data_IF_272407329335
#
_entry.id   IF_272407329335
#
_cell.length_a   1.000
_cell.length_b   1.000
_cell.length_c   1.000
_cell.angle_alpha   90.00
_cell.angle_beta   90.00
_cell.angle_gamma   90.00
#
_symmetry.space_group_name_H-M   'P 1'
#
loop_
_entity.id
_entity.type
_entity.pdbx_description
1 polymer ?
#
# COMPACT_ATOMS: atom_id res chain seq x y z
N UNK A 1 -29.78 -54.44 -58.88
CA UNK A 1 -29.73 -54.75 -57.34
C UNK A 1 -28.56 -54.48 -56.61
N UNK A 2 -28.14 -54.36 -55.59
CA UNK A 2 -26.85 -54.17 -54.91
C UNK A 2 -26.30 -52.60 -55.05
N UNK A 3 -26.79 -51.97 -53.73
CA UNK A 3 -26.19 -51.48 -52.39
C UNK A 3 -25.48 -50.74 -52.56
N UNK A 4 -25.63 -49.32 -52.18
CA UNK A 4 -25.18 -49.03 -50.57
C UNK A 4 -23.88 -49.20 -50.37
N UNK A 5 -22.25 -48.50 -50.30
CA UNK A 5 -22.69 -47.73 -48.87
C UNK A 5 -22.00 -46.56 -49.40
N UNK A 6 -22.14 -45.05 -49.06
CA UNK A 6 -21.49 -44.16 -48.59
C UNK A 6 -21.02 -44.12 -47.56
N UNK A 7 -19.60 -44.08 -47.18
CA UNK A 7 -18.50 -44.15 -45.82
C UNK A 7 -18.69 -42.23 -45.87
N UNK A 8 -19.46 -42.22 -45.14
CA UNK A 8 -19.45 -41.06 -44.07
C UNK A 8 -18.49 -41.50 -42.86
N UNK A 9 -17.51 -41.09 -43.10
CA UNK A 9 -16.49 -41.19 -41.69
C UNK A 9 -16.86 -40.01 -40.50
N UNK A 10 -17.92 -40.28 -39.74
CA UNK A 10 -18.08 -39.68 -38.57
C UNK A 10 -16.80 -39.26 -37.86
N UNK A 11 -16.59 -38.30 -37.65
CA UNK A 11 -15.39 -37.56 -36.88
C UNK A 11 -15.81 -38.31 -35.51
N UNK A 12 -15.18 -38.65 -35.21
CA UNK A 12 -14.96 -39.37 -33.90
C UNK A 12 -14.68 -38.17 -32.87
N UNK A 13 -16.01 -37.59 -32.29
CA UNK A 13 -15.75 -36.57 -31.23
C UNK A 13 -15.04 -37.16 -30.08
N UNK A 14 -13.44 -36.94 -30.09
CA UNK A 14 -13.20 -37.17 -28.45
C UNK A 14 -13.41 -36.66 -27.04
N UNK A 15 -14.32 -37.25 -27.24
CA UNK A 15 -15.33 -36.80 -25.70
C UNK A 15 -14.22 -36.70 -24.22
N UNK A 16 -13.97 -35.61 -23.51
CA UNK A 16 -12.99 -35.47 -22.39
C UNK A 16 -13.26 -36.67 -21.26
N UNK A 17 -12.70 -37.30 -20.64
CA UNK A 17 -12.94 -38.49 -19.52
C UNK A 17 -13.14 -38.02 -18.81
N UNK A 18 -13.77 -38.70 -17.44
CA UNK A 18 -14.05 -38.33 -16.25
C UNK A 18 -12.88 -38.74 -15.51
N UNK A 19 -11.97 -39.53 -15.98
CA UNK A 19 -10.16 -39.63 -15.46
C UNK A 19 -9.33 -38.63 -15.46
N UNK A 20 -9.66 -37.76 -16.46
CA UNK A 20 -8.47 -36.81 -17.41
C UNK A 20 -8.94 -35.83 -16.19
N UNK A 21 -10.54 -35.59 -16.28
CA UNK A 21 -10.87 -34.16 -14.75
C UNK A 21 -10.80 -34.69 -13.55
N UNK A 22 -10.77 -35.95 -13.21
CA UNK A 22 -10.05 -36.39 -11.98
C UNK A 22 -8.75 -35.88 -11.58
N UNK A 23 -7.87 -36.28 -12.75
CA UNK A 23 -6.14 -35.60 -12.43
C UNK A 23 -6.15 -34.24 -12.58
N UNK A 24 -6.95 -33.68 -13.25
CA UNK A 24 -6.77 -31.97 -13.27
C UNK A 24 -7.36 -31.70 -12.00
N UNK A 25 -8.18 -31.63 -11.26
CA UNK A 25 -8.32 -31.76 -10.06
C UNK A 25 -7.89 -31.75 -8.93
N UNK A 26 -6.95 -32.62 -8.99
CA UNK A 26 -5.94 -33.23 -7.93
C UNK A 26 -4.59 -32.45 -8.07
N UNK A 27 -4.05 -31.93 -9.14
CA UNK A 27 -2.92 -31.39 -9.29
C UNK A 27 -3.25 -29.79 -9.09
N UNK A 28 -4.42 -29.34 -9.76
CA UNK A 28 -5.19 -27.56 -8.97
C UNK A 28 -5.24 -27.95 -7.95
N UNK A 29 -5.84 -28.71 -7.11
CA UNK A 29 -5.41 -28.61 -5.23
C UNK A 29 -4.34 -29.10 -5.01
N UNK A 30 -3.11 -29.29 -5.28
CA UNK A 30 -2.05 -29.39 -4.36
C UNK A 30 -1.25 -28.09 -5.13
N UNK A 31 -1.83 -27.40 -6.32
CA UNK A 31 -0.67 -25.97 -6.26
C UNK A 31 -1.60 -25.03 -5.87
N UNK A 32 -2.94 -25.14 -6.03
CA UNK A 32 -3.77 -23.95 -5.28
C UNK A 32 -3.14 -24.16 -3.28
N UNK A 33 -2.89 -25.15 -2.92
CA UNK A 33 -2.32 -25.25 -1.48
C UNK A 33 -1.58 -24.51 -0.94
N UNK A 34 0.12 -24.49 -2.10
CA UNK A 34 1.10 -23.70 -1.93
C UNK A 34 0.99 -22.33 -2.93
N UNK A 35 0.09 -22.29 -3.69
CA UNK A 35 0.17 -20.76 -4.66
C UNK A 35 -0.95 -19.74 -3.44
N UNK A 36 -1.62 -19.92 -3.01
CA UNK A 36 -2.66 -18.93 -2.82
C UNK A 36 -2.51 -17.96 -1.00
N UNK A 37 -1.22 -19.45 -0.42
CA UNK A 37 -0.82 -18.47 0.89
C UNK A 37 0.70 -17.72 0.43
N UNK A 38 1.41 -18.03 -0.53
CA UNK A 38 2.47 -17.07 -0.81
C UNK A 38 2.25 -15.95 -1.55
N UNK A 39 0.80 -15.98 -2.20
CA UNK A 39 0.63 -15.15 -3.51
C UNK A 39 -0.26 -13.81 -1.99
N UNK A 40 -1.11 -14.33 -1.28
CA UNK A 40 -1.34 -13.62 0.00
C UNK A 40 -0.31 -13.10 0.68
N UNK A 41 0.98 -13.17 1.14
CA UNK A 41 2.07 -13.06 1.96
C UNK A 41 2.81 -11.83 0.67
N UNK A 42 3.00 -12.25 -0.87
CA UNK A 42 3.36 -11.35 -1.53
C UNK A 42 2.71 -9.67 -1.87
N UNK A 43 1.18 -10.15 -1.63
CA UNK A 43 0.37 -8.83 -1.87
C UNK A 43 0.66 -8.19 -0.26
N UNK A 44 0.80 -8.70 0.71
CA UNK A 44 0.67 -8.09 2.11
C UNK A 44 1.84 -7.27 2.10
N UNK A 45 3.13 -8.33 1.52
CA UNK A 45 4.69 -7.30 1.64
C UNK A 45 4.96 -6.21 0.34
N UNK A 46 4.42 -6.48 -0.31
CA UNK A 46 4.22 -5.11 -1.32
C UNK A 46 3.47 -4.18 -0.99
N UNK A 47 2.12 -4.14 0.05
CA UNK A 47 1.62 -3.10 0.28
C UNK A 47 2.13 -2.52 1.20
N UNK A 48 2.51 -3.08 1.92
CA UNK A 48 3.46 -2.80 3.37
C UNK A 48 4.49 -2.04 2.59
N UNK A 49 5.58 -2.30 1.68
CA UNK A 49 6.73 -1.83 0.93
C UNK A 49 5.99 -0.13 0.12
N UNK A 50 4.88 -0.06 -0.42
CA UNK A 50 4.18 0.95 -0.48
C UNK A 50 3.49 2.13 0.21
N UNK A 51 3.46 1.68 1.83
CA UNK A 51 3.28 2.29 2.82
C UNK A 51 4.59 3.03 3.04
N UNK A 52 5.86 2.30 3.48
CA UNK A 52 6.42 3.01 3.85
C UNK A 52 7.31 4.01 2.88
N UNK A 53 7.63 3.66 1.40
CA UNK A 53 7.84 4.22 0.43
C UNK A 53 7.02 5.61 0.69
N UNK A 54 6.01 5.62 0.85
CA UNK A 54 5.08 6.95 0.97
C UNK A 54 5.41 7.86 2.23
N UNK A 55 5.36 6.91 3.31
CA UNK A 55 6.03 7.39 4.57
C UNK A 55 7.40 8.21 3.97
N UNK A 56 8.81 6.98 3.91
CA UNK A 56 9.68 8.34 3.17
C UNK A 56 9.90 9.56 2.54
N UNK A 57 8.69 9.47 1.23
CA UNK A 57 8.57 10.11 0.38
C UNK A 57 7.68 11.69 1.87
N UNK A 58 7.16 11.50 2.88
CA UNK A 58 5.85 12.34 3.39
C UNK A 58 7.50 13.17 4.29
N UNK A 59 7.77 12.47 4.90
CA UNK A 59 9.14 13.08 5.77
C UNK A 59 9.94 14.09 5.04
N UNK A 60 10.38 13.36 3.49
CA UNK A 60 11.39 13.90 2.62
C UNK A 60 10.60 15.45 2.22
N UNK A 61 9.27 15.19 1.98
CA UNK A 61 8.22 16.50 1.21
C UNK A 61 8.02 17.74 2.73
N UNK A 62 7.80 17.19 3.81
CA UNK A 62 7.79 18.02 5.27
C UNK A 62 8.82 18.66 5.18
N UNK A 63 10.18 17.95 5.53
CA UNK A 63 11.42 18.24 5.86
C UNK A 63 11.97 19.36 4.55
N UNK A 64 11.38 19.32 3.21
CA UNK A 64 11.92 20.09 2.15
C UNK A 64 10.79 21.33 2.39
N UNK A 65 9.89 21.25 3.11
CA UNK A 65 8.80 22.38 2.93
C UNK A 65 9.25 23.11 4.24
N UNK A 66 9.34 22.60 5.32
CA UNK A 66 10.37 23.32 6.47
C UNK A 66 11.74 24.36 6.20
N UNK A 67 12.37 23.78 5.25
CA UNK A 67 13.28 24.22 4.53
C UNK A 67 12.85 25.78 3.46
N UNK A 68 11.87 25.34 2.97
CA UNK A 68 11.14 26.08 2.47
C UNK A 68 10.46 27.58 3.28
N UNK A 69 9.71 27.24 4.77
CA UNK A 69 9.56 27.73 5.37
C UNK A 69 10.80 28.86 5.81
N UNK A 70 11.37 28.04 6.06
CA UNK A 70 12.65 29.05 6.85
C UNK A 70 13.34 29.93 5.60
N UNK A 71 12.98 29.97 4.66
CA UNK A 71 12.86 30.83 3.12
C UNK A 71 12.02 32.18 3.34
N UNK A 72 11.02 31.76 3.91
CA UNK A 72 10.05 32.86 4.15
C UNK A 72 8.89 32.05 3.70
N UNK A 73 8.78 30.96 2.73
CA UNK A 73 7.67 30.81 1.59
C UNK A 73 6.60 29.47 2.17
N UNK A 74 5.54 29.89 1.76
CA UNK A 74 4.33 28.60 2.34
C UNK A 74 4.28 27.40 0.96
N UNK A 75 4.60 26.35 1.72
CA UNK A 75 4.27 24.95 1.17
C UNK A 75 2.99 24.32 1.26
N UNK A 76 2.18 23.94 0.77
CA UNK A 76 0.94 23.03 0.71
C UNK A 76 1.49 21.61 0.70
N UNK A 77 1.86 21.00 1.67
CA UNK A 77 2.66 19.60 1.95
C UNK A 77 1.57 18.56 1.77
N UNK A 78 0.35 18.28 2.29
CA UNK A 78 -1.32 17.82 2.24
C UNK A 78 -2.23 18.22 1.82
N UNK A 79 -2.53 17.87 0.75
CA UNK A 79 -4.35 18.23 0.35
C UNK A 79 -5.18 17.75 0.18
N UNK A 80 -6.18 17.11 1.30
CA UNK A 80 -6.58 15.65 1.26
C UNK A 80 -7.70 16.09 -0.02
N UNK A 81 -7.44 14.48 -0.71
CA UNK A 81 -8.80 14.26 -1.69
C UNK A 81 -8.45 15.31 -3.22
N UNK A 82 -7.37 15.85 -3.59
CA UNK A 82 -6.92 17.12 -4.37
C UNK A 82 -5.23 16.57 -4.76
N UNK A 83 -4.96 16.85 -6.34
CA UNK A 83 -3.94 16.52 -6.88
C UNK A 83 -2.86 18.02 -6.28
N UNK A 84 -3.62 18.45 -5.52
CA UNK A 84 -2.45 20.11 -5.50
C UNK A 84 -1.98 19.75 -4.04
N UNK A 85 -0.48 19.29 -3.97
CA UNK A 85 0.06 19.70 -2.80
C UNK A 85 1.57 18.75 -3.34
N UNK A 86 2.61 18.61 -1.80
CA UNK A 86 3.67 19.05 -2.59
C UNK A 86 3.59 16.91 -2.54
N UNK A 87 3.23 16.21 -1.88
CA UNK A 87 2.62 14.56 -1.67
C UNK A 87 1.07 14.37 -2.76
N UNK A 88 0.90 15.02 -3.65
CA UNK A 88 0.04 15.07 -4.12
C UNK A 88 -1.30 14.04 -3.95
N UNK A 89 -1.92 13.27 -4.89
CA UNK A 89 -2.55 12.73 -4.86
C UNK A 89 -2.90 11.26 -4.71
N UNK A 90 -2.64 10.41 -3.82
CA UNK A 90 -2.09 9.44 -4.17
C UNK A 90 -2.91 8.42 -3.39
N UNK A 91 -3.70 7.24 -3.88
CA UNK A 91 -4.47 6.63 -3.12
C UNK A 91 -4.00 5.65 -1.82
N UNK A 92 -4.40 4.97 -0.91
CA UNK A 92 -4.21 4.54 0.19
C UNK A 92 -3.71 2.85 -0.24
N UNK A 93 -2.47 2.44 -0.71
CA UNK A 93 -1.59 1.13 -0.84
C UNK A 93 -1.93 -0.12 -0.17
N UNK A 94 -2.07 0.39 1.26
CA UNK A 94 -2.84 -0.71 2.00
C UNK A 94 -4.50 -1.23 2.06
N UNK A 95 -5.37 -0.35 1.62
CA UNK A 95 -7.02 -0.41 1.28
C UNK A 95 -7.03 0.27 0.05
N UNK A 96 -7.25 -0.32 -1.26
CA UNK A 96 -7.54 0.38 -2.16
C UNK A 96 -8.67 0.59 -1.92
N UNK A 97 -9.63 2.00 -2.53
CA UNK A 97 -11.06 2.45 -2.48
C UNK A 97 -11.32 3.55 -1.48
N UNK A 98 -10.38 3.04 -0.59
CA UNK A 98 -11.23 3.89 1.09
C UNK A 98 -10.26 5.07 1.45
N UNK A 99 -9.61 5.73 0.55
CA UNK A 99 -8.93 6.80 0.85
C UNK A 99 -8.04 7.33 0.64
N UNK A 100 -7.67 8.64 0.68
CA UNK A 100 -6.07 8.87 0.23
C UNK A 100 -5.25 8.27 1.23
N UNK A 101 -3.64 8.02 0.74
CA UNK A 101 -2.84 7.72 1.21
C UNK A 101 -2.27 8.80 1.99
N UNK A 102 -2.20 9.98 2.44
CA UNK A 102 -2.03 10.85 2.67
C UNK A 102 -3.22 11.95 3.82
N UNK A 103 -2.95 12.37 4.86
CA UNK A 103 -3.88 13.19 5.60
C UNK A 103 -3.41 13.62 6.69
N UNK A 104 -4.22 14.89 7.08
CA UNK A 104 -3.53 16.33 8.10
C UNK A 104 -4.68 16.04 8.88
N UNK A 105 -3.76 16.68 9.96
CA UNK A 105 -4.36 16.92 11.59
C UNK A 105 -3.90 16.01 12.61
N UNK A 106 -4.76 15.61 13.89
CA UNK A 106 -4.12 15.29 14.86
C UNK A 106 -4.87 13.63 15.07
N UNK A 107 -5.77 13.28 14.31
CA UNK A 107 -6.33 11.70 14.73
C UNK A 107 -5.08 10.69 14.09
N UNK A 108 -6.23 9.55 14.52
CA UNK A 108 -5.59 8.16 14.44
C UNK A 108 -5.62 7.87 12.31
N UNK A 109 -4.67 8.02 11.91
CA UNK A 109 -5.07 7.23 10.38
C UNK A 109 -4.91 5.75 10.29
N UNK A 110 -6.31 5.92 9.24
CA UNK A 110 -6.15 4.43 9.11
C UNK A 110 -4.98 3.24 8.34
N UNK A 111 -5.28 2.13 8.40
CA UNK A 111 -4.71 0.96 7.93
C UNK A 111 -3.36 1.57 6.79
N UNK A 112 -2.40 1.48 6.90
CA UNK A 112 -1.37 1.90 5.57
C UNK A 112 -1.29 3.71 5.28
N UNK A 113 -2.49 4.47 5.70
CA UNK A 113 -2.61 5.68 5.18
C UNK A 113 -1.42 6.56 6.44
N UNK A 114 -0.98 7.91 6.14
CA UNK A 114 0.22 8.45 6.71
C UNK A 114 -0.17 10.14 6.91
N UNK A 115 -0.51 10.40 8.28
CA UNK A 115 -0.85 11.77 9.03
C UNK A 115 0.13 12.75 9.18
N UNK A 116 0.20 13.74 8.37
CA UNK A 116 0.92 15.09 8.93
C UNK A 116 -0.01 15.54 9.68
N UNK A 117 0.65 16.22 10.40
CA UNK A 117 0.12 17.15 11.70
C UNK A 117 -0.24 18.30 10.73
N UNK A 118 0.36 19.02 10.10
CA UNK A 118 0.37 20.28 9.30
C UNK A 118 -0.10 20.54 7.75
N UNK A 119 -1.20 20.72 6.92
CA UNK A 119 -1.34 20.82 5.83
C UNK A 119 -0.30 21.64 4.99
N UNK A 120 -0.19 22.30 5.99
CA UNK A 120 0.38 23.92 5.34
C UNK A 120 1.73 24.42 6.20
N UNK A 121 2.82 24.27 5.27
CA UNK A 121 4.30 24.86 5.88
C UNK A 121 4.54 26.36 5.88
N UNK A 122 4.58 26.87 6.87
CA UNK A 122 5.11 28.13 6.56
C UNK A 122 5.92 29.04 7.42
N UNK A 123 6.11 30.16 7.59
CA UNK A 123 7.12 31.04 8.64
C UNK A 123 6.23 30.84 9.79
N UNK A 124 5.53 31.00 10.06
CA UNK A 124 4.94 30.99 11.57
C UNK A 124 4.17 29.20 11.80
N UNK A 125 4.20 28.35 10.59
CA UNK A 125 3.65 27.40 11.38
C UNK A 125 4.27 26.75 12.64
N UNK A 126 3.57 26.40 13.85
CA UNK A 126 4.13 25.70 15.51
C UNK A 126 4.73 24.57 14.70
N UNK A 127 6.15 24.14 15.49
CA UNK A 127 6.74 23.06 15.49
C UNK A 127 6.61 22.32 16.60
N UNK A 128 7.05 20.67 16.42
CA UNK A 128 7.54 20.24 15.63
C UNK A 128 6.62 19.82 14.45
N UNK A 129 6.67 19.49 13.23
CA UNK A 129 5.89 18.79 12.36
C UNK A 129 5.71 17.06 12.60
N UNK A 130 4.59 16.52 12.87
CA UNK A 130 4.50 14.95 13.49
C UNK A 130 4.19 14.53 12.02
N UNK A 131 4.60 13.22 11.78
CA UNK A 131 4.32 12.12 10.84
C UNK A 131 4.12 10.76 11.66
N UNK A 132 2.92 10.16 11.71
CA UNK A 132 2.44 9.36 11.73
C UNK A 132 1.66 7.93 10.96
N UNK A 133 2.24 6.67 10.94
CA UNK A 133 1.76 5.61 9.75
C UNK A 133 0.61 5.17 10.72
N UNK A 134 -0.56 4.82 9.87
CA UNK A 134 -1.71 4.16 10.63
C UNK A 134 -1.71 2.47 10.54
N UNK A 135 -1.99 2.16 11.60
CA UNK A 135 -2.08 0.68 11.86
C UNK A 135 -3.38 -0.01 12.24
N UNK A 136 -4.38 0.61 11.64
CA UNK A 136 -5.70 0.47 11.80
C UNK A 136 -6.35 -0.89 10.73
N UNK A 137 -5.29 -1.51 10.35
CA UNK A 137 -5.69 -3.14 9.49
C UNK A 137 -6.32 -4.15 10.08
N UNK A 138 -7.76 -4.43 9.29
CA UNK A 138 -8.15 -5.18 9.59
C UNK A 138 -7.16 -6.70 9.97
N UNK A 139 -6.56 -6.62 9.22
CA UNK A 139 -5.29 -7.99 8.79
C UNK A 139 -4.02 -7.61 9.55
N UNK A 140 -3.76 -8.45 10.88
CA UNK A 140 -2.38 -7.94 11.51
C UNK A 140 -1.23 -8.39 11.26
N UNK A 141 -1.43 -9.41 10.13
CA UNK A 141 -0.26 -9.69 9.38
C UNK A 141 0.27 -8.71 8.29
N UNK A 142 -0.51 -7.54 7.61
CA UNK A 142 -0.53 -6.47 7.18
C UNK A 142 0.04 -5.93 8.45
N UNK A 143 -0.74 -4.94 9.53
CA UNK A 143 0.13 -4.59 10.51
C UNK A 143 1.46 -4.98 10.67
N UNK A 144 1.95 -5.71 10.55
CA UNK A 144 3.10 -6.19 11.14
C UNK A 144 4.35 -6.00 10.44
N UNK A 145 3.37 -6.21 8.89
CA UNK A 145 4.14 -6.10 7.59
C UNK A 145 4.97 -4.79 7.55
N UNK A 146 3.94 -3.45 7.54
CA UNK A 146 3.97 -2.38 7.54
C UNK A 146 4.77 -1.28 8.71
N UNK A 147 4.68 -2.32 9.51
CA UNK A 147 5.76 -1.99 11.04
C UNK A 147 7.00 -2.25 10.60
N UNK A 148 7.56 -3.60 10.38
CA UNK A 148 8.63 -4.21 9.29
C UNK A 148 9.09 -3.13 8.78
N UNK A 149 8.54 -2.87 7.58
CA UNK A 149 9.04 -2.37 6.52
C UNK A 149 9.46 -0.46 6.84
N UNK A 150 8.57 -0.10 7.65
CA UNK A 150 8.56 1.25 7.88
C UNK A 150 10.02 1.36 8.90
N UNK A 151 10.69 0.62 10.17
CA UNK A 151 11.73 0.38 10.27
C UNK A 151 12.72 0.10 9.70
N UNK A 152 13.04 -0.85 8.43
CA UNK A 152 13.59 -0.94 7.53
C UNK A 152 13.85 0.08 6.93
N UNK A 153 13.13 0.70 6.59
CA UNK A 153 13.51 2.65 5.90
C UNK A 153 13.92 3.42 6.99
N UNK A 154 14.37 3.16 8.09
CA UNK A 154 15.03 3.84 8.88
C UNK A 154 14.27 4.62 9.83
N UNK A 155 12.93 4.47 10.04
CA UNK A 155 11.84 5.00 10.80
C UNK A 155 11.32 4.30 12.25
N UNK A 156 12.60 3.42 12.71
CA UNK A 156 11.61 2.42 13.98
C UNK A 156 10.67 3.09 14.84
N UNK A 157 10.58 4.44 15.15
CA UNK A 157 9.57 4.97 16.04
C UNK A 157 8.38 5.45 15.28
N UNK A 158 8.30 5.56 13.99
CA UNK A 158 7.10 5.72 13.84
C UNK A 158 6.52 3.68 13.17
N UNK A 159 7.47 2.69 13.48
CA UNK A 159 6.76 1.35 13.20
C UNK A 159 5.99 0.63 14.43
N UNK A 160 5.11 1.78 15.40
CA UNK A 160 4.36 0.91 15.96
C UNK A 160 3.14 2.09 16.08
N UNK A 161 2.21 1.45 16.57
CA UNK A 161 0.72 2.52 16.63
C UNK A 161 0.83 3.79 17.79
N UNK A 162 0.59 4.47 17.13
CA UNK A 162 0.78 6.13 17.92
C UNK A 162 2.40 6.16 17.89
N UNK A 163 3.29 5.69 17.19
CA UNK A 163 4.68 6.35 17.24
C UNK A 163 4.63 7.57 15.79
N UNK A 164 5.03 8.05 15.90
CA UNK A 164 5.55 9.08 15.17
C UNK A 164 6.88 9.64 14.86
N UNK A 165 6.93 10.28 13.69
CA UNK A 165 8.69 11.22 13.41
C UNK A 165 8.11 12.45 13.42
N UNK A 166 8.78 13.04 14.22
CA UNK A 166 8.77 14.61 14.20
C UNK A 166 9.93 15.38 13.43
N UNK A 167 9.70 16.51 12.78
CA UNK A 167 10.42 16.85 11.78
C UNK A 167 10.68 18.63 12.75
N UNK A 168 11.43 19.27 12.95
CA UNK A 168 12.20 20.70 13.65
C UNK A 168 11.85 21.83 12.96
N UNK A 169 11.52 22.77 13.13
CA UNK A 169 11.76 23.94 12.67
C UNK A 169 13.16 24.23 11.89
N UNK A 170 14.33 23.90 12.45
CA UNK A 170 15.31 23.22 11.68
C UNK A 170 15.64 22.64 10.59
N UNK A 171 14.01 21.48 10.22
CA UNK A 171 14.70 20.58 9.40
C UNK A 171 15.30 19.09 9.69
N UNK A 172 15.71 19.36 11.30
CA UNK A 172 15.99 17.84 12.11
C UNK A 172 15.11 16.87 11.84
N UNK A 173 15.04 15.82 11.68
CA UNK A 173 14.20 14.63 11.69
C UNK A 173 14.52 13.90 12.94
N UNK A 174 13.66 13.75 13.33
CA UNK A 174 14.22 12.56 15.22
C UNK A 174 12.30 12.03 15.50
N UNK A 175 12.89 10.64 16.32
CA UNK A 175 11.85 9.71 16.66
C UNK A 175 10.79 10.57 17.43
#
# INVERSE_FOLDING_TARGET
MSKFVEKAQASAEAGFTLIELMIVIAIIGILAAIAIPQYEKYIVTSKAQDVAQNFHQAVTAVTAAVAAAQAGQTTQVVTTGTTTGALGNQNDPAQTGVGPAYLTGTGTPGCGQIQVSAAAISPTTAYPIDLTVGYGCASTSLNTAIAAAVSAEGFPSAAVTGGTVSVTANGTVYP
#
